data_IF_951647034174
#
_entry.id   IF_951647034174
#
_cell.length_a   1.000
_cell.length_b   1.000
_cell.length_c   1.000
_cell.angle_alpha   90.00
_cell.angle_beta   90.00
_cell.angle_gamma   90.00
#
_symmetry.space_group_name_H-M   'P 1'
#
loop_
_entity.id
_entity.type
_entity.pdbx_description
1 polymer ?
#
# COMPACT_ATOMS: atom_id res chain seq x y z
N UNK A 1 16.27 -6.95 14.52
CA UNK A 1 14.64 -6.78 13.85
C UNK A 1 14.45 -5.63 13.30
N UNK A 2 14.88 -4.72 14.12
CA UNK A 2 14.11 -3.19 13.71
C UNK A 2 14.21 -2.64 12.26
N UNK A 3 15.78 -3.03 11.71
CA UNK A 3 16.19 -2.53 10.65
C UNK A 3 15.77 -2.50 9.86
N UNK A 4 14.99 -4.17 9.34
CA UNK A 4 14.24 -4.43 8.36
C UNK A 4 13.07 -3.84 8.24
N UNK A 5 12.35 -3.84 8.94
CA UNK A 5 11.18 -3.39 9.05
C UNK A 5 11.29 -1.92 9.09
N UNK A 6 12.23 -0.66 9.21
CA UNK A 6 12.57 0.56 8.73
C UNK A 6 12.77 0.62 7.14
N UNK A 7 13.73 -0.33 6.92
CA UNK A 7 13.91 -0.12 5.03
C UNK A 7 12.67 -0.34 4.30
N UNK A 8 12.02 -1.74 4.94
CA UNK A 8 10.53 -1.84 4.23
C UNK A 8 9.47 -0.76 4.37
N UNK A 9 9.71 -0.06 5.58
CA UNK A 9 8.75 1.37 5.38
C UNK A 9 8.84 2.38 4.90
N UNK A 10 10.56 2.98 5.03
CA UNK A 10 10.83 3.98 4.14
C UNK A 10 10.46 3.76 2.29
N UNK A 11 10.91 2.89 1.77
CA UNK A 11 10.99 1.99 0.77
C UNK A 11 9.21 1.99 0.04
N UNK A 12 8.59 1.59 1.05
CA UNK A 12 6.76 1.60 0.43
C UNK A 12 6.21 2.45 0.73
N UNK A 13 6.58 3.90 1.97
CA UNK A 13 6.57 5.03 1.78
C UNK A 13 7.23 6.17 0.41
N UNK A 14 7.82 5.76 -0.07
CA UNK A 14 8.68 6.00 -1.16
C UNK A 14 8.07 6.03 -1.69
N UNK A 15 7.36 4.80 -2.32
CA UNK A 15 6.55 4.55 -3.45
C UNK A 15 5.22 4.33 -3.54
N UNK A 16 4.71 4.48 -2.23
CA UNK A 16 3.54 5.00 -2.06
C UNK A 16 3.30 6.60 -2.58
N UNK A 17 4.16 7.21 -2.02
CA UNK A 17 4.02 9.17 -2.53
C UNK A 17 4.26 9.02 -3.68
N UNK A 18 5.16 8.43 -4.75
CA UNK A 18 5.36 8.95 -6.13
C UNK A 18 4.19 8.12 -6.43
N UNK A 19 3.13 7.65 -6.21
CA UNK A 19 2.07 7.48 -6.95
C UNK A 19 1.06 8.06 -6.80
N UNK A 20 0.98 8.52 -5.33
CA UNK A 20 0.16 9.55 -4.56
C UNK A 20 0.08 10.42 -5.57
N UNK A 21 1.33 11.62 -6.00
CA UNK A 21 1.66 12.49 -6.49
C UNK A 21 0.88 12.31 -8.11
N UNK A 22 1.45 11.05 -8.75
CA UNK A 22 1.46 10.67 -10.22
C UNK A 22 -0.07 10.42 -10.65
N UNK A 23 -0.71 9.46 -10.12
CA UNK A 23 -2.06 9.31 -10.21
C UNK A 23 -3.32 10.61 -10.11
N UNK A 24 -2.70 11.54 -9.65
CA UNK A 24 -3.80 12.82 -10.09
C UNK A 24 -3.59 13.45 -11.04
N UNK A 25 -2.42 13.10 -11.89
CA UNK A 25 -1.80 13.67 -13.07
C UNK A 25 -2.45 13.09 -14.32
N UNK A 26 -2.98 11.42 -14.50
CA UNK A 26 -3.22 10.51 -14.71
C UNK A 26 -4.43 10.43 -15.39
N UNK A 27 -4.90 10.67 -16.66
CA UNK A 27 -6.26 10.65 -16.87
C UNK A 27 -7.06 9.00 -16.82
N UNK A 28 -8.37 8.98 -16.72
CA UNK A 28 -9.05 7.43 -16.87
C UNK A 28 -8.42 6.11 -16.08
N UNK A 29 -8.10 5.25 -17.05
CA UNK A 29 -8.08 3.93 -16.31
C UNK A 29 -6.21 3.50 -15.93
N UNK A 30 -5.59 4.79 -16.70
CA UNK A 30 -4.20 5.05 -16.28
C UNK A 30 -4.24 5.36 -14.89
N UNK A 31 -4.80 6.44 -14.55
CA UNK A 31 -4.87 6.87 -13.19
C UNK A 31 -5.24 5.65 -11.95
N UNK A 32 -6.47 4.93 -12.59
CA UNK A 32 -6.83 3.69 -11.54
C UNK A 32 -5.81 2.46 -11.05
N UNK A 33 -4.68 2.28 -11.98
CA UNK A 33 -3.56 1.75 -11.60
C UNK A 33 -2.49 2.42 -11.06
N UNK A 34 -2.17 3.79 -11.11
CA UNK A 34 -1.12 3.67 -10.35
C UNK A 34 -2.50 4.66 -8.99
N UNK A 35 -3.07 4.96 -8.71
CA UNK A 35 -4.33 4.38 -7.33
C UNK A 35 -4.24 2.94 -7.00
N UNK A 36 -4.05 2.62 -7.50
CA UNK A 36 -4.09 0.74 -6.91
C UNK A 36 -2.57 0.39 -6.63
N UNK A 37 -1.69 1.18 -7.12
CA UNK A 37 -0.29 0.79 -6.90
C UNK A 37 0.13 1.61 -5.73
N UNK A 38 -0.43 3.16 -5.33
CA UNK A 38 -0.45 3.52 -4.29
C UNK A 38 -0.96 3.00 -3.55
N UNK A 39 -2.20 2.12 -2.87
CA UNK A 39 -3.17 1.66 -2.18
C UNK A 39 -2.21 0.35 -1.48
N UNK A 40 -1.23 -0.76 -2.95
CA UNK A 40 -0.66 -1.27 -2.72
C UNK A 40 0.66 -0.90 -1.86
N UNK A 41 1.54 0.08 -2.31
CA UNK A 41 2.73 0.83 -1.22
C UNK A 41 2.06 1.05 0.33
N UNK A 42 0.62 1.86 0.69
CA UNK A 42 0.59 2.21 1.87
C UNK A 42 0.12 1.12 2.46
N UNK A 43 -0.62 0.09 2.51
CA UNK A 43 -0.60 -0.99 2.75
C UNK A 43 0.48 -1.89 3.27
N UNK A 44 1.72 -2.10 2.55
CA UNK A 44 2.75 -2.55 2.68
C UNK A 44 3.79 -1.57 3.73
N UNK A 45 3.30 -0.39 3.63
CA UNK A 45 3.54 0.81 5.03
C UNK A 45 3.52 0.56 6.21
N UNK A 46 1.98 0.09 6.34
CA UNK A 46 0.72 0.05 7.41
C UNK A 46 0.74 -1.18 8.14
N UNK A 47 0.76 -2.15 6.91
CA UNK A 47 1.90 -3.61 7.16
C UNK A 47 2.95 -3.53 8.16
N UNK A 48 4.09 -2.89 7.75
CA UNK A 48 5.45 -2.72 8.30
C UNK A 48 5.61 -1.77 9.28
N UNK A 49 4.45 -1.14 9.51
CA UNK A 49 4.67 -0.10 10.81
C UNK A 49 4.19 -1.44 11.67
N UNK A 50 2.88 -1.55 11.60
CA UNK A 50 2.01 -2.63 12.57
C UNK A 50 2.54 -3.29 13.34
N UNK A 51 3.32 -4.74 12.14
CA UNK A 51 4.17 -5.40 13.18
C UNK A 51 5.32 -5.08 13.80
N UNK A 52 6.34 -3.75 13.31
CA UNK A 52 7.05 -3.35 13.89
C UNK A 52 6.73 -2.89 15.36
N UNK A 53 5.44 -2.39 15.94
CA UNK A 53 5.24 -2.17 16.57
C UNK A 53 5.15 -3.17 17.90
N UNK A 54 4.58 -4.22 17.53
CA UNK A 54 4.78 -5.82 17.82
C UNK A 54 5.92 -6.63 18.43
N UNK A 55 7.30 -6.15 17.38
CA UNK A 55 8.64 -6.41 18.14
C UNK A 55 9.39 -6.14 19.07
N UNK A 56 8.67 -4.61 19.72
CA UNK A 56 9.26 -3.89 20.52
C UNK A 56 9.38 -4.86 22.06
N UNK A 57 10.35 -4.94 23.08
CA UNK A 57 10.24 -5.42 23.93
C UNK A 57 8.96 -5.12 25.03
N UNK A 58 9.02 -4.04 25.33
CA UNK A 58 8.31 -3.85 26.28
C UNK A 58 6.85 -3.29 24.84
N UNK A 59 5.47 -3.75 25.25
CA UNK A 59 4.65 -3.75 24.37
C UNK A 59 3.57 -3.26 25.55
N UNK A 60 3.37 -1.67 25.33
CA UNK A 60 2.66 -1.13 26.09
C UNK A 60 0.62 -1.42 25.44
N UNK A 61 -0.14 -1.08 26.23
CA UNK A 61 -1.36 -1.46 25.45
C UNK A 61 -1.98 -0.96 24.27
N UNK A 62 -1.00 0.88 23.95
CA UNK A 62 -1.41 1.51 23.35
C UNK A 62 -0.85 1.14 21.75
N UNK A 63 0.48 0.59 22.03
CA UNK A 63 1.27 -0.08 20.96
C UNK A 63 0.44 -1.20 20.61
N UNK A 64 0.16 -1.71 21.23
CA UNK A 64 -0.88 -2.94 20.52
C UNK A 64 -2.06 -2.70 19.88
N UNK A 65 -2.96 -1.60 20.21
CA UNK A 65 -4.21 -1.01 19.53
C UNK A 65 -3.26 -0.76 18.18
N UNK A 66 -2.31 0.20 18.90
CA UNK A 66 -2.07 0.78 17.21
C UNK A 66 -1.55 -0.17 16.33
N UNK A 67 -0.96 -0.98 16.92
CA UNK A 67 0.07 -2.04 15.81
C UNK A 67 -1.39 -2.87 15.35
N UNK A 68 -2.58 -3.58 15.97
CA UNK A 68 -3.76 -3.72 15.49
C UNK A 68 -4.70 -3.29 14.39
N UNK A 69 -4.96 -2.34 14.71
CA UNK A 69 -5.02 -0.65 14.05
C UNK A 69 -4.49 -0.65 12.66
N UNK A 70 -3.51 -0.26 12.50
CA UNK A 70 -2.36 -0.06 11.04
C UNK A 70 -2.31 -1.81 10.80
N UNK A 71 -2.64 -2.72 11.12
CA UNK A 71 -2.77 -4.35 10.22
C UNK A 71 -3.78 -4.48 9.95
N UNK A 72 -5.17 -3.90 9.88
CA UNK A 72 -6.08 -3.86 9.49
C UNK A 72 -6.23 -2.90 8.58
N UNK A 73 -6.12 -1.41 8.77
CA UNK A 73 -6.17 -0.66 7.21
C UNK A 73 -5.12 -1.30 6.42
N UNK A 74 -3.98 -1.60 7.34
CA UNK A 74 -2.82 -2.13 5.95
C UNK A 74 -2.96 -3.18 5.07
N UNK A 75 -4.00 -4.21 5.79
CA UNK A 75 -4.22 -5.71 5.26
C UNK A 75 -5.48 -5.05 4.08
N UNK A 76 -6.48 -4.13 4.63
CA UNK A 76 -7.55 -3.89 3.66
C UNK A 76 -6.86 -3.28 2.27
N UNK A 77 -6.54 -2.13 2.34
CA UNK A 77 -5.61 -1.38 1.75
C UNK A 77 -4.62 -2.32 0.38
N UNK A 78 -3.70 -3.63 0.80
CA UNK A 78 -3.36 -4.33 0.18
C UNK A 78 -4.17 -4.94 -1.08
N UNK A 79 -5.13 -5.88 -0.16
CA UNK A 79 -6.32 -6.65 -0.45
C UNK A 79 -7.07 -5.91 -1.59
N UNK A 80 -7.13 -4.41 -1.33
CA UNK A 80 -7.97 -3.58 -2.51
C UNK A 80 -7.78 -3.05 -3.54
N UNK A 81 -5.64 -2.90 -3.17
CA UNK A 81 -4.92 -2.62 -4.18
C UNK A 81 -5.00 -3.61 -5.53
N UNK A 82 -4.02 -4.65 -4.89
CA UNK A 82 -4.07 -5.82 -5.76
C UNK A 82 -5.53 -6.23 -6.57
N UNK A 83 -6.62 -5.85 -5.82
CA UNK A 83 -7.82 -6.51 -6.56
C UNK A 83 -7.93 -5.52 -7.32
N UNK A 84 -8.23 -4.11 -7.64
CA UNK A 84 -8.19 -2.65 -8.21
C UNK A 84 -6.85 -2.81 -9.12
N UNK A 85 -5.64 -3.29 -9.25
CA UNK A 85 -4.63 -3.53 -10.26
C UNK A 85 -5.05 -4.16 -11.01
N UNK A 86 -5.16 -5.33 -10.81
CA UNK A 86 -5.70 -6.69 -11.81
C UNK A 86 -6.87 -6.43 -12.51
N UNK A 87 -7.62 -5.47 -11.95
CA UNK A 87 -8.61 -5.56 -12.64
C UNK A 87 -8.74 -4.46 -13.82
N UNK A 88 -8.11 -3.49 -13.44
CA UNK A 88 -7.66 -2.02 -14.18
C UNK A 88 -6.63 -2.49 -15.18
N UNK A 89 -5.66 -2.95 -14.92
CA UNK A 89 -4.80 -3.78 -16.21
C UNK A 89 -5.30 -4.84 -16.79
N UNK A 90 -6.36 -5.43 -16.50
CA UNK A 90 -6.86 -5.97 -17.79
C UNK A 90 -7.99 -5.18 -18.62
N UNK A 91 -8.80 -3.99 -18.21
CA UNK A 91 -9.55 -3.07 -18.60
C UNK A 91 -8.49 -2.45 -19.59
N UNK A 92 -7.23 -2.02 -19.28
CA UNK A 92 -6.36 -1.57 -20.08
C UNK A 92 -6.04 -2.19 -21.29
N UNK A 93 -5.46 -3.54 -21.17
CA UNK A 93 -5.02 -4.58 -22.46
C UNK A 93 -6.25 -4.49 -23.51
N UNK A 94 -7.53 -5.29 -22.91
CA UNK A 94 -8.32 -5.02 -23.81
C UNK A 94 -8.92 -3.30 -24.64
N UNK A 95 -8.66 -2.45 -23.94
CA UNK A 95 -8.77 -1.06 -25.12
C UNK A 95 -7.60 -0.86 -25.72
N UNK A 96 -6.16 -1.72 -25.61
CA UNK A 96 -4.76 -1.40 -26.64
C UNK A 96 -5.61 -2.33 -28.26
N UNK A 97 -6.21 -3.67 -27.41
CA UNK A 97 -6.44 -4.41 -28.59
C UNK A 97 -7.66 -4.06 -29.36
N UNK A 98 -8.66 -3.13 -28.98
CA UNK A 98 -9.58 -2.94 -29.74
C UNK A 98 -8.88 -1.06 -30.59
N UNK A 99 -7.66 -0.65 -30.83
CA UNK A 99 -7.46 0.31 -30.98
C UNK A 99 -6.24 -0.16 -31.89
#
# INVERSE_FOLDING_TARGET
MTAIFTIIIILSATFALYYAITWRSQPGVIARIYQARMNIGMGIFLLGVGFNQLTFEHVDTIRLVIGIVFLLIGGVNLVLGIRNLRYFTKIKKEQSEKK
#
